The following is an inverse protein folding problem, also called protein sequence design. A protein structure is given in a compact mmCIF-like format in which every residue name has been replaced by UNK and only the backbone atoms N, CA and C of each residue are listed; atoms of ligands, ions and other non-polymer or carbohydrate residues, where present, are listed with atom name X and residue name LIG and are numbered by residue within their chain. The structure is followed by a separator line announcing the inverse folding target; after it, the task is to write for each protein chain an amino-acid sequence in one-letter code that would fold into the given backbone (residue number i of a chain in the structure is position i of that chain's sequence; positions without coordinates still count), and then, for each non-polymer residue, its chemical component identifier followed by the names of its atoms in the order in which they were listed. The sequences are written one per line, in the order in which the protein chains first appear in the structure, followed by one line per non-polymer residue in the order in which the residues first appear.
data_IF_017805655965
#
_entry.id   IF_017805655965
#
_cell.length_a   1.000
_cell.length_b   1.000
_cell.length_c   1.000
_cell.angle_alpha   90.00
_cell.angle_beta   90.00
_cell.angle_gamma   90.00
#
_symmetry.space_group_name_H-M   'P 1'
#
loop_
_entity.id
_entity.type
_entity.pdbx_description
1 polymer ?
#
# COMPACT_ATOMS: atom_id res chain seq x y z
N UNK A 1 -6.48 28.86 -0.72
CA UNK A 1 -7.30 27.80 0.27
C UNK A 1 -6.53 26.84 1.22
N UNK A 2 -5.61 25.65 0.44
CA UNK A 2 -5.51 24.32 0.86
C UNK A 2 -4.35 24.97 2.52
N UNK A 3 -3.48 26.14 2.36
CA UNK A 3 -2.43 26.29 3.30
C UNK A 3 -3.46 26.57 4.49
N UNK A 4 -4.48 27.21 4.58
CA UNK A 4 -5.32 27.20 5.51
C UNK A 4 -6.02 26.23 6.34
N UNK A 5 -6.31 25.39 5.61
CA UNK A 5 -6.71 23.90 5.92
C UNK A 5 -6.29 22.79 6.47
N UNK A 6 -4.47 22.83 6.40
CA UNK A 6 -3.40 22.46 6.68
C UNK A 6 -2.68 23.09 7.57
N UNK A 7 -2.83 24.20 8.24
CA UNK A 7 -2.83 24.73 9.16
C UNK A 7 -3.65 24.51 10.45
N UNK A 8 -5.08 24.51 9.90
CA UNK A 8 -6.65 24.23 10.77
C UNK A 8 -6.45 22.62 11.16
N UNK A 9 -6.25 21.85 10.25
CA UNK A 9 -5.96 20.39 10.74
C UNK A 9 -4.67 19.82 11.40
N UNK A 10 -3.82 21.04 11.41
CA UNK A 10 -2.74 20.92 12.58
C UNK A 10 -3.02 21.09 13.75
N UNK A 11 -4.09 22.42 13.94
CA UNK A 11 -3.61 23.15 15.26
C UNK A 11 -5.32 21.99 15.76
N UNK A 12 -5.73 21.38 15.21
CA UNK A 12 -7.09 20.35 16.30
C UNK A 12 -5.97 18.99 15.83
N UNK A 13 -5.44 18.67 15.73
CA UNK A 13 -4.59 17.61 15.84
C UNK A 13 -3.91 17.94 17.15
N UNK A 14 -3.27 19.01 17.52
CA UNK A 14 -2.65 19.60 18.48
C UNK A 14 -3.66 19.48 20.05
N UNK A 15 -4.61 20.31 19.52
CA UNK A 15 -5.44 20.22 21.13
C UNK A 15 -6.01 18.88 21.38
N UNK A 16 -6.13 17.82 20.20
CA UNK A 16 -6.81 16.86 20.83
C UNK A 16 -5.66 16.04 21.22
N UNK A 17 -4.09 16.67 21.01
CA UNK A 17 -2.71 15.40 21.37
C UNK A 17 -2.26 15.82 22.90
N UNK A 18 -2.62 17.67 23.35
CA UNK A 18 -1.75 17.58 24.14
C UNK A 18 -2.68 17.02 25.83
N UNK A 19 -4.46 17.02 25.68
CA UNK A 19 -4.64 16.47 26.88
C UNK A 19 -4.11 14.96 27.01
N UNK A 20 -4.09 14.45 26.18
CA UNK A 20 -4.12 12.74 25.64
C UNK A 20 -2.32 12.57 26.58
N UNK A 21 -1.66 13.32 26.34
CA UNK A 21 0.09 13.63 26.24
C UNK A 21 -0.16 13.73 27.95
N UNK A 22 -1.05 14.62 28.76
CA UNK A 22 -0.55 14.63 29.99
C UNK A 22 -1.13 13.99 30.95
N UNK A 23 -2.36 13.20 30.29
CA UNK A 23 -3.04 12.46 31.15
C UNK A 23 -2.31 10.72 30.77
N UNK A 24 -1.52 10.70 29.84
CA UNK A 24 -0.38 9.39 29.79
C UNK A 24 0.63 9.53 30.81
N UNK A 25 1.39 11.12 31.04
CA UNK A 25 2.20 11.20 32.27
C UNK A 25 2.35 10.63 33.42
N UNK A 26 0.42 11.18 33.86
CA UNK A 26 -0.09 10.60 35.47
C UNK A 26 0.26 8.74 35.28
N UNK A 27 -0.24 8.42 34.36
CA UNK A 27 -0.41 7.25 34.54
C UNK A 27 1.04 6.07 34.40
N UNK A 28 2.19 7.12 33.35
CA UNK A 28 3.26 6.41 33.62
C UNK A 28 3.86 6.72 35.15
N UNK A 29 3.51 7.38 35.66
CA UNK A 29 4.33 7.99 36.87
C UNK A 29 3.77 6.91 37.82
N UNK A 30 2.48 6.71 37.95
CA UNK A 30 1.69 5.46 38.96
C UNK A 30 2.45 4.20 38.44
N UNK A 31 2.63 3.96 37.32
CA UNK A 31 2.87 2.63 36.91
C UNK A 31 4.28 2.25 36.72
N UNK A 32 4.83 3.03 37.04
CA UNK A 32 6.49 3.53 37.51
C UNK A 32 6.87 3.17 38.86
N UNK A 33 5.73 3.66 39.40
CA UNK A 33 5.63 3.41 40.93
C UNK A 33 5.47 2.14 41.57
N UNK A 34 4.80 1.38 40.78
CA UNK A 34 4.24 -0.06 41.46
C UNK A 34 5.68 -1.50 40.21
N UNK A 35 6.43 -0.83 39.81
CA UNK A 35 7.34 -1.32 38.71
C UNK A 35 6.87 -2.19 37.76
N UNK A 36 5.47 -1.81 37.44
CA UNK A 36 4.48 -2.34 36.12
C UNK A 36 5.06 -2.29 34.73
N UNK A 37 5.72 -1.38 34.57
CA UNK A 37 6.56 -0.96 32.69
C UNK A 37 8.35 -0.80 33.44
N UNK A 38 8.36 -1.54 32.88
CA UNK A 38 10.22 -1.74 33.00
C UNK A 38 10.55 -1.05 31.93
N UNK A 39 11.97 0.08 32.42
CA UNK A 39 12.70 0.93 31.07
C UNK A 39 13.27 -0.02 29.59
N UNK A 40 13.25 0.62 28.75
CA UNK A 40 13.74 -0.24 27.54
C UNK A 40 15.11 -0.72 27.97
N UNK A 41 15.30 -2.07 27.33
CA UNK A 41 16.05 -2.74 27.77
C UNK A 41 17.57 -1.92 26.63
N UNK A 42 18.74 -2.27 27.27
CA UNK A 42 20.08 -2.20 26.04
C UNK A 42 19.67 -2.73 24.76
N UNK A 43 19.28 -4.00 25.24
CA UNK A 43 19.35 -4.57 23.49
C UNK A 43 17.82 -4.21 22.80
N UNK A 44 16.38 -3.85 23.28
CA UNK A 44 15.64 -3.35 22.82
C UNK A 44 16.19 -2.05 21.93
N UNK A 45 16.83 -1.25 22.53
CA UNK A 45 17.59 0.03 22.07
C UNK A 45 18.00 -0.05 20.97
N UNK A 46 19.13 -0.68 21.04
CA UNK A 46 20.43 -1.85 19.94
C UNK A 46 20.25 -2.56 18.93
N UNK A 47 18.95 -2.87 19.02
CA UNK A 47 18.01 -3.27 18.00
C UNK A 47 17.15 -2.29 17.41
N UNK A 48 16.13 -1.48 17.83
CA UNK A 48 15.82 -0.34 17.21
C UNK A 48 16.60 0.61 16.21
N UNK A 49 18.12 1.12 17.15
CA UNK A 49 18.79 1.80 16.25
C UNK A 49 19.57 1.38 15.33
N UNK A 50 19.91 -0.30 15.34
CA UNK A 50 20.22 -1.23 14.15
C UNK A 50 19.09 -0.86 13.24
N UNK A 51 17.32 -1.30 13.37
CA UNK A 51 16.99 -1.29 12.43
C UNK A 51 16.64 0.13 11.75
N UNK A 52 16.89 1.32 12.47
CA UNK A 52 16.31 2.49 12.15
C UNK A 52 17.69 2.71 11.14
N UNK A 53 19.08 2.61 11.55
CA UNK A 53 20.17 2.99 10.56
C UNK A 53 20.05 1.53 9.60
N UNK A 54 19.54 0.65 9.21
CA UNK A 54 19.23 -0.25 8.09
C UNK A 54 18.53 0.47 7.60
N UNK A 55 16.99 0.83 7.96
CA UNK A 55 16.05 1.29 6.90
C UNK A 55 16.38 2.74 6.31
N UNK A 56 17.52 3.66 6.79
CA UNK A 56 17.72 4.89 6.52
C UNK A 56 18.72 4.28 5.60
N UNK A 57 20.34 3.58 5.34
CA UNK A 57 20.63 3.35 4.77
C UNK A 57 19.87 2.68 3.20
N UNK A 58 18.98 1.31 3.51
CA UNK A 58 18.79 1.07 2.34
C UNK A 58 17.87 2.00 1.81
N UNK A 59 16.72 2.92 2.35
CA UNK A 59 16.22 4.07 1.88
C UNK A 59 17.10 4.75 1.12
N UNK A 60 18.12 5.17 1.44
CA UNK A 60 18.76 6.14 0.64
C UNK A 60 19.90 5.39 -0.46
N UNK A 61 19.86 4.16 -0.40
CA UNK A 61 20.28 3.47 -1.33
C UNK A 61 19.17 3.26 -2.87
N UNK A 62 17.88 2.98 -2.50
CA UNK A 62 17.00 3.27 -3.17
C UNK A 62 16.49 4.33 -3.85
N UNK A 63 16.46 5.86 -2.91
CA UNK A 63 16.97 6.84 -3.68
C UNK A 63 17.99 7.27 -4.39
N UNK A 64 18.99 7.13 -4.03
CA UNK A 64 19.91 7.28 -5.25
C UNK A 64 20.29 6.30 -6.35
N UNK A 65 18.99 5.33 -6.59
CA UNK A 65 19.08 4.98 -7.59
C UNK A 65 17.93 4.84 -8.22
N UNK A 66 17.35 6.24 -8.30
CA UNK A 66 15.98 7.14 -9.00
C UNK A 66 15.97 6.61 -9.79
N UNK A 67 15.17 5.70 -11.07
CA UNK A 67 14.99 5.77 -12.14
C UNK A 67 14.73 6.82 -12.87
N UNK A 68 15.73 6.66 -14.22
CA UNK A 68 15.48 7.37 -15.55
C UNK A 68 14.14 7.92 -15.35
N UNK A 69 13.32 9.27 -15.53
CA UNK A 69 11.72 9.27 -15.94
C UNK A 69 11.99 9.50 -17.24
N UNK A 70 12.59 9.37 -17.92
CA UNK A 70 12.98 8.63 -19.71
C UNK A 70 12.81 7.54 -20.13
N UNK A 71 12.77 6.32 -19.10
CA UNK A 71 12.33 4.87 -19.53
C UNK A 71 11.10 4.91 -20.45
N UNK A 72 11.30 4.52 -21.38
CA UNK A 72 10.11 4.22 -22.51
C UNK A 72 9.58 2.68 -22.36
N UNK A 73 9.80 2.22 -21.39
CA UNK A 73 9.39 0.42 -21.32
C UNK A 73 8.31 1.16 -19.89
N UNK A 74 6.79 1.40 -20.30
CA UNK A 74 5.90 1.91 -19.42
C UNK A 74 6.14 0.40 -17.92
N UNK A 75 6.38 -0.93 -17.86
CA UNK A 75 6.46 -1.88 -17.08
C UNK A 75 7.69 -1.49 -15.88
N UNK A 76 8.84 -0.91 -16.65
CA UNK A 76 10.11 -0.80 -16.01
C UNK A 76 9.66 0.68 -15.23
N UNK A 77 8.72 1.39 -16.15
CA UNK A 77 8.02 2.37 -15.19
C UNK A 77 7.42 2.41 -13.87
N UNK A 78 6.59 1.35 -13.68
CA UNK A 78 5.88 0.74 -12.70
C UNK A 78 6.79 0.00 -11.71
N UNK A 79 7.93 -0.57 -12.11
CA UNK A 79 8.78 -0.60 -10.91
C UNK A 79 9.93 -0.03 -10.64
N UNK A 80 10.47 1.12 -11.45
CA UNK A 80 10.82 2.25 -11.20
C UNK A 80 9.85 2.48 -10.30
N UNK A 81 9.14 3.23 -10.12
CA UNK A 81 7.92 4.11 -8.98
C UNK A 81 7.61 3.05 -7.76
N UNK A 82 7.94 1.51 -8.19
CA UNK A 82 7.81 0.94 -6.35
C UNK A 82 9.21 0.77 -6.03
N UNK A 83 10.49 0.84 -6.81
CA UNK A 83 11.54 1.16 -6.38
C UNK A 83 11.73 2.36 -5.26
N UNK A 84 11.26 3.36 -5.86
CA UNK A 84 11.10 4.86 -5.40
C UNK A 84 10.51 4.88 -4.17
N UNK A 85 9.09 4.29 -4.11
CA UNK A 85 8.01 4.14 -2.85
C UNK A 85 8.55 3.22 -1.65
N UNK A 86 9.50 2.19 -2.16
CA UNK A 86 10.05 1.62 -1.58
C UNK A 86 11.11 2.07 -0.53
N UNK A 87 12.04 2.85 -0.99
CA UNK A 87 13.35 3.83 -0.74
C UNK A 87 12.53 5.08 0.18
N UNK A 88 11.28 5.55 -0.06
CA UNK A 88 10.30 6.39 0.91
C UNK A 88 10.17 5.72 2.14
N UNK A 89 9.26 4.37 2.25
CA UNK A 89 8.73 3.88 3.02
C UNK A 89 9.58 3.43 3.73
N UNK A 90 11.06 2.35 3.57
CA UNK A 90 12.51 2.60 4.57
C UNK A 90 12.57 3.85 4.87
N UNK A 91 12.85 5.27 4.32
CA UNK A 91 13.30 6.30 4.93
C UNK A 91 12.21 6.44 6.01
N UNK A 92 10.83 6.65 5.73
CA UNK A 92 10.06 6.71 6.90
C UNK A 92 9.54 5.79 7.92
N UNK A 93 9.74 4.67 7.45
CA UNK A 93 9.99 3.68 8.92
C UNK A 93 11.29 4.07 9.77
N UNK A 94 12.64 4.31 9.13
CA UNK A 94 13.48 4.75 9.78
C UNK A 94 13.44 5.68 10.97
N UNK A 95 12.73 6.81 10.28
CA UNK A 95 12.61 7.68 10.63
C UNK A 95 11.45 7.51 12.26
N UNK A 96 10.80 6.62 11.92
CA UNK A 96 9.35 6.52 12.89
C UNK A 96 10.33 5.50 14.24
N UNK A 97 10.83 4.73 13.60
CA UNK A 97 12.03 3.92 14.43
C UNK A 97 12.90 4.66 15.54
N UNK A 98 13.21 5.92 15.13
CA UNK A 98 13.62 6.94 15.60
C UNK A 98 12.99 7.84 17.01
N UNK A 99 11.73 7.95 16.01
CA UNK A 99 10.90 8.57 17.35
C UNK A 99 10.75 7.25 18.00
N UNK A 100 10.22 6.40 18.19
CA UNK A 100 10.04 5.16 19.00
C UNK A 100 11.25 5.03 20.02
N UNK A 101 12.74 5.60 19.80
CA UNK A 101 13.65 5.60 20.86
C UNK A 101 13.08 6.32 21.83
N UNK A 102 12.54 7.28 21.55
CA UNK A 102 12.48 8.67 22.87
C UNK A 102 11.39 7.83 23.67
N UNK A 103 10.61 7.12 23.55
CA UNK A 103 9.45 5.69 24.06
C UNK A 103 7.83 7.22 24.31
N UNK A 104 8.07 8.33 23.45
CA UNK A 104 7.15 9.78 23.47
C UNK A 104 6.04 9.54 22.81
N UNK A 105 6.15 8.50 21.95
CA UNK A 105 4.80 7.75 21.42
C UNK A 105 3.96 6.75 21.47
N UNK A 106 4.44 6.51 23.32
CA UNK A 106 3.96 5.15 24.02
C UNK A 106 2.83 5.67 24.51
N UNK A 107 1.07 5.48 24.27
CA UNK A 107 -0.11 5.68 25.14
C UNK A 107 0.20 4.62 26.30
N UNK A 108 -0.46 4.97 27.86
CA UNK A 108 -0.07 3.83 28.74
C UNK A 108 -1.65 4.19 29.48
N UNK A 109 -2.20 2.60 29.61
CA UNK A 109 -3.82 2.64 30.20
C UNK A 109 -3.10 2.58 31.69
N UNK A 110 -4.84 2.76 31.79
CA UNK A 110 -5.08 2.59 33.48
C UNK A 110 -4.24 1.00 33.69
N UNK A 111 -4.63 -0.22 33.10
CA UNK A 111 -4.18 -1.28 33.22
C UNK A 111 -2.46 -1.60 33.12
N UNK A 112 -1.57 -0.24 33.13
CA UNK A 112 -0.35 -0.51 32.74
C UNK A 112 -0.08 -0.92 31.52
N UNK A 113 -1.12 -1.45 30.43
CA UNK A 113 -0.46 -2.07 28.91
C UNK A 113 -0.05 -0.43 28.51
N UNK A 114 1.12 -1.03 27.97
CA UNK A 114 1.91 -0.15 26.95
C UNK A 114 1.65 -0.36 25.12
N UNK A 115 1.29 1.12 25.24
CA UNK A 115 0.98 0.76 23.47
C UNK A 115 1.49 1.99 22.76
N UNK A 116 2.54 1.29 22.28
CA UNK A 116 3.49 1.60 20.91
C UNK A 116 2.64 2.56 19.81
N UNK A 117 2.28 3.99 19.97
CA UNK A 117 0.96 4.13 18.82
C UNK A 117 1.89 4.68 17.49
N UNK A 118 3.40 5.06 17.91
CA UNK A 118 4.00 5.52 16.60
C UNK A 118 4.17 3.85 15.53
N UNK A 119 4.22 3.07 16.24
CA UNK A 119 4.04 1.82 15.17
C UNK A 119 2.76 1.82 14.53
N UNK A 120 1.78 1.45 15.33
CA UNK A 120 0.65 1.66 14.31
C UNK A 120 0.40 3.12 13.43
N UNK A 121 1.04 3.79 13.58
CA UNK A 121 0.78 5.00 12.65
C UNK A 121 2.03 4.08 11.25
N UNK A 122 3.20 4.57 11.70
CA UNK A 122 4.26 3.47 10.64
C UNK A 122 2.96 2.53 10.06
N UNK A 123 2.49 1.18 10.44
CA UNK A 123 2.09 0.03 9.78
C UNK A 123 0.57 0.99 9.12
N UNK A 124 -0.13 1.78 9.61
CA UNK A 124 -1.12 2.41 8.80
C UNK A 124 -0.96 3.17 7.47
N UNK A 125 0.42 3.62 7.80
CA UNK A 125 1.04 4.52 6.25
C UNK A 125 1.58 3.25 5.70
N UNK A 126 2.08 2.76 5.93
CA UNK A 126 3.03 1.84 4.91
C UNK A 126 2.47 0.99 4.47
N UNK A 127 1.86 -0.10 5.12
CA UNK A 127 1.38 -1.50 4.82
C UNK A 127 0.54 -1.14 3.28
N UNK A 128 -0.55 -0.07 3.67
CA UNK A 128 -1.15 0.26 2.51
C UNK A 128 -0.44 0.62 1.18
N UNK A 129 0.47 1.33 1.38
CA UNK A 129 1.34 1.57 0.59
C UNK A 129 2.21 0.82 -0.51
N UNK A 130 2.87 -0.69 -0.04
CA UNK A 130 3.04 -1.61 0.21
C UNK A 130 2.17 -2.16 -1.18
N UNK A 131 0.56 -2.51 -0.36
CA UNK A 131 -0.38 -3.56 -1.15
C UNK A 131 -0.73 -3.05 -2.38
N UNK A 132 -0.63 -1.17 -2.31
CA UNK A 132 -0.57 -0.55 -3.55
C UNK A 132 0.62 -0.91 -4.98
N UNK A 133 1.16 -1.22 -4.16
CA UNK A 133 2.69 -1.37 -4.98
C UNK A 133 2.39 -3.13 -5.63
N UNK A 134 1.73 -3.72 -4.47
CA UNK A 134 1.59 -4.84 -5.31
C UNK A 134 0.29 -4.89 -6.33
N UNK A 135 -0.40 -4.19 -6.31
CA UNK A 135 -1.73 -3.87 -7.44
C UNK A 135 -1.44 -3.54 -8.36
N UNK A 136 0.11 -1.80 -8.50
CA UNK A 136 0.31 -1.53 -9.73
C UNK A 136 1.14 -2.59 -10.13
N UNK A 137 2.46 -3.24 -9.51
CA UNK A 137 2.93 -4.56 -9.96
C UNK A 137 1.97 -5.49 -10.82
N UNK A 138 0.89 -5.57 -10.23
CA UNK A 138 -0.01 -6.93 -11.04
C UNK A 138 -1.00 -6.12 -12.11
N UNK A 139 -0.86 -4.87 -12.55
CA UNK A 139 -1.21 -3.85 -13.21
C UNK A 139 -3.05 -4.12 -13.36
N UNK A 140 -3.08 -4.63 -11.65
CA UNK A 140 -4.57 -4.63 -11.64
C UNK A 140 -5.31 -3.75 -11.71
N UNK A 141 -7.13 -3.55 -12.31
CA UNK A 141 -7.99 -2.62 -12.31
C UNK A 141 -8.05 -2.03 -10.88
N UNK A 142 -8.17 -0.27 -11.13
CA UNK A 142 -8.70 0.09 -9.91
C UNK A 142 -9.50 -0.06 -8.93
N UNK A 143 -10.41 -0.68 -9.27
CA UNK A 143 -11.40 -1.54 -8.20
C UNK A 143 -10.49 -2.02 -7.03
N UNK A 144 -9.76 -2.94 -7.52
CA UNK A 144 -8.52 -4.00 -7.10
C UNK A 144 -7.67 -3.02 -6.56
N UNK A 145 -7.00 -2.22 -6.59
CA UNK A 145 -5.76 -1.05 -6.10
C UNK A 145 -6.68 -0.53 -4.86
N UNK A 146 -7.84 -0.31 -4.87
CA UNK A 146 -8.64 0.50 -3.85
C UNK A 146 -9.07 -0.61 -2.74
N UNK A 147 -9.50 -1.73 -2.99
CA UNK A 147 -9.92 -3.10 -1.95
C UNK A 147 -8.96 -3.59 -1.53
N UNK A 148 -7.53 -3.59 -2.13
CA UNK A 148 -6.28 -3.97 -1.33
C UNK A 148 -5.86 -2.90 -0.40
N UNK A 149 -5.76 -1.79 -0.99
CA UNK A 149 -5.24 -0.11 -0.23
C UNK A 149 -6.46 -0.38 1.34
N UNK A 150 -7.20 -0.73 1.03
CA UNK A 150 -8.76 -0.30 1.85
C UNK A 150 -8.61 -1.45 3.22
N UNK A 151 -8.51 -2.69 2.12
CA UNK A 151 -9.01 -3.67 3.18
C UNK A 151 -7.19 -3.80 4.39
N UNK A 152 -5.99 -3.52 4.02
CA UNK A 152 -4.72 -3.55 4.75
C UNK A 152 -5.08 -2.04 5.62
N UNK A 153 -5.71 -0.85 5.27
CA UNK A 153 -6.18 0.01 6.27
C UNK A 153 -6.99 0.01 7.52
N UNK A 154 -7.91 -0.92 6.95
CA UNK A 154 -9.23 -1.04 7.79
C UNK A 154 -8.66 -1.86 8.69
N UNK A 155 -7.74 -3.44 8.47
CA UNK A 155 -7.11 -4.52 9.11
C UNK A 155 -6.26 -3.77 10.29
N UNK A 156 -5.30 -2.30 10.05
CA UNK A 156 -4.28 -1.74 10.95
C UNK A 156 -4.94 -0.83 11.76
N UNK A 157 -6.02 0.26 11.20
CA UNK A 157 -7.01 0.87 12.29
C UNK A 157 -7.64 -0.03 13.30
N UNK A 158 -8.31 -0.95 12.88
CA UNK A 158 -8.84 -2.18 13.47
C UNK A 158 -8.30 -2.70 14.68
N UNK A 159 -7.12 -3.10 14.06
CA UNK A 159 -5.97 -3.95 14.77
C UNK A 159 -5.23 -2.36 16.18
N UNK A 160 -5.08 -1.44 15.61
CA UNK A 160 -5.08 -0.26 16.65
C UNK A 160 -6.61 -0.32 17.79
N UNK A 161 -7.14 -0.37 17.13
CA UNK A 161 -8.56 -0.16 18.04
C UNK A 161 -8.46 -1.36 19.12
N UNK A 162 -7.80 -2.45 18.75
CA UNK A 162 -8.43 -3.77 19.36
C UNK A 162 -7.46 -3.39 20.45
N UNK A 163 -6.31 -3.09 20.57
CA UNK A 163 -5.06 -2.57 21.63
C UNK A 163 -5.79 -1.38 22.84
N UNK A 164 -6.54 -0.63 22.25
CA UNK A 164 -7.41 0.31 22.97
C UNK A 164 -8.30 -0.39 23.97
N UNK A 165 -9.27 -1.29 23.73
CA UNK A 165 -9.94 -2.20 24.51
C UNK A 165 -9.38 -3.11 26.02
N UNK A 166 -9.74 -2.93 26.72
CA UNK A 166 -9.32 -3.44 28.22
C UNK A 166 -9.73 -4.87 27.97
N UNK A 167 -11.50 -5.14 28.12
CA UNK A 167 -11.92 -6.15 27.98
C UNK A 167 -11.80 -7.16 27.15
N UNK A 168 -10.88 -7.88 27.38
CA UNK A 168 -10.56 -9.39 26.64
C UNK A 168 -11.22 -9.69 25.72
N UNK A 169 -12.67 -9.97 25.85
CA UNK A 169 -13.41 -10.87 25.27
C UNK A 169 -14.08 -9.72 24.21
N UNK A 170 -14.26 -8.47 24.06
CA UNK A 170 -14.43 -7.61 23.07
C UNK A 170 -13.06 -6.87 22.36
N UNK A 171 -11.91 -7.15 22.92
CA UNK A 171 -10.76 -7.27 22.28
C UNK A 171 -10.30 -8.46 21.17
N UNK A 172 -10.68 -9.34 21.85
CA UNK A 172 -11.05 -10.70 20.54
C UNK A 172 -11.92 -10.76 19.96
N UNK A 173 -13.11 -9.91 20.00
CA UNK A 173 -13.83 -9.34 18.79
C UNK A 173 -13.63 -8.70 17.49
N UNK A 174 -12.81 -7.75 18.56
CA UNK A 174 -12.34 -6.23 17.47
C UNK A 174 -11.29 -7.20 16.56
N UNK A 175 -10.28 -8.09 17.33
CA UNK A 175 -9.24 -8.83 16.69
C UNK A 175 -9.74 -9.82 15.43
N UNK A 176 -10.92 -10.58 15.83
CA UNK A 176 -11.40 -11.17 15.13
C UNK A 176 -12.37 -10.61 13.93
N UNK A 177 -12.67 -8.96 13.90
CA UNK A 177 -13.11 -8.09 12.89
C UNK A 177 -11.49 -8.12 11.72
N UNK A 178 -10.85 -7.17 13.14
CA UNK A 178 -9.37 -7.22 11.85
C UNK A 178 -8.27 -8.67 10.98
N UNK A 179 -8.95 -9.76 11.31
CA UNK A 179 -8.68 -10.97 10.68
C UNK A 179 -9.65 -11.00 9.72
N UNK A 180 -10.93 -10.78 9.55
CA UNK A 180 -11.68 -10.99 8.92
C UNK A 180 -10.75 -10.14 7.27
N UNK A 181 -10.46 -9.08 7.87
CA UNK A 181 -9.90 -7.91 6.35
C UNK A 181 -8.68 -8.73 6.03
N UNK A 182 -8.23 -9.27 6.43
CA UNK A 182 -6.35 -10.11 6.63
C UNK A 182 -7.34 -10.97 5.32
N UNK A 183 -7.96 -12.18 5.87
CA UNK A 183 -8.46 -12.85 5.14
C UNK A 183 -8.82 -12.31 3.78
N UNK A 184 -9.83 -10.97 3.49
CA UNK A 184 -10.29 -10.57 2.76
C UNK A 184 -8.77 -9.96 1.85
N UNK A 185 -7.54 -9.07 2.33
CA UNK A 185 -6.58 -9.20 1.58
C UNK A 185 -6.25 -10.03 0.86
N UNK A 186 -5.93 -11.63 1.44
CA UNK A 186 -5.34 -12.64 0.90
C UNK A 186 -6.21 -13.05 -0.27
N UNK A 187 -7.60 -12.81 -0.51
CA UNK A 187 -8.34 -13.76 -1.24
C UNK A 187 -8.00 -12.05 -2.89
N UNK A 188 -8.21 -10.96 -2.45
CA UNK A 188 -7.70 -9.85 -3.14
C UNK A 188 -6.41 -10.25 -3.54
N UNK A 189 -5.36 -10.47 -2.81
CA UNK A 189 -4.20 -10.96 -3.78
C UNK A 189 -4.00 -12.22 -4.85
N UNK A 190 -4.99 -12.90 -4.05
CA UNK A 190 -4.81 -14.46 -5.43
C UNK A 190 -5.62 -13.35 -6.11
N UNK A 191 -6.59 -12.98 -6.13
CA UNK A 191 -7.36 -12.82 -7.53
C UNK A 191 -6.57 -11.83 -8.17
N UNK A 192 -5.41 -11.09 -7.59
CA UNK A 192 -4.76 -9.90 -8.34
C UNK A 192 -3.56 -10.99 -9.30
N UNK A 193 -2.96 -12.13 -8.67
CA UNK A 193 -2.61 -12.71 -9.52
C UNK A 193 -3.09 -13.58 -10.74
N UNK A 194 -4.35 -13.97 -10.73
CA UNK A 194 -5.19 -14.87 -11.34
C UNK A 194 -5.60 -13.85 -12.73
N UNK A 195 -5.61 -12.36 -12.25
CA UNK A 195 -6.40 -11.30 -13.36
C UNK A 195 -4.96 -11.16 -14.09
N UNK A 196 -3.52 -11.28 -12.93
CA UNK A 196 -2.69 -10.85 -14.19
C UNK A 196 -1.71 -12.17 -14.81
N UNK A 197 -2.66 -13.25 -14.80
CA UNK A 197 -1.64 -14.36 -15.05
C UNK A 197 -2.89 -14.93 -16.33
N UNK A 198 -3.98 -14.36 -16.50
CA UNK A 198 -5.17 -15.11 -17.26
C UNK A 198 -5.67 -16.15 -16.52
N UNK A 199 -5.92 -15.88 -15.45
CA UNK A 199 -6.26 -17.03 -14.62
C UNK A 199 -5.46 -18.56 -15.07
N UNK A 200 -4.07 -18.32 -15.36
CA UNK A 200 -3.43 -19.69 -15.57
C UNK A 200 -2.65 -20.60 -13.77
N UNK A 201 -2.53 -18.98 -13.88
CA UNK A 201 -2.24 -19.25 -11.56
C UNK A 201 -2.82 -18.40 -10.51
N UNK A 202 -2.88 -18.85 -9.60
CA UNK A 202 -3.12 -18.72 -8.40
C UNK A 202 -1.87 -18.39 -7.15
N UNK A 203 -2.57 -17.98 -6.31
CA UNK A 203 -1.44 -17.58 -4.69
C UNK A 203 -0.85 -19.08 -4.69
N UNK A 204 -1.67 -19.87 -4.93
CA UNK A 204 -1.00 -21.67 -4.43
C UNK A 204 -0.70 -22.19 -5.33
N UNK A 205 -1.00 -21.96 -7.02
CA UNK A 205 0.12 -22.66 -7.78
C UNK A 205 0.36 -21.74 -9.16
N UNK A 206 1.30 -21.70 -9.17
CA UNK A 206 2.10 -21.14 -10.47
C UNK A 206 3.37 -20.89 -10.42
N UNK A 207 4.54 -20.49 -11.46
CA UNK A 207 5.59 -19.49 -10.80
C UNK A 207 6.22 -18.33 -11.35
N UNK A 208 4.87 -17.75 -11.73
CA UNK A 208 5.05 -16.05 -11.65
C UNK A 208 5.83 -15.47 -10.82
N UNK A 209 6.88 -14.18 -11.22
CA UNK A 209 7.04 -13.37 -9.84
C UNK A 209 6.49 -12.55 -9.48
N UNK A 210 4.76 -12.32 -10.12
CA UNK A 210 4.03 -11.89 -9.21
C UNK A 210 3.17 -12.61 -8.04
N UNK A 211 3.12 -13.94 -7.90
CA UNK A 211 2.46 -15.27 -7.40
C UNK A 211 3.56 -15.09 -6.20
N UNK A 212 5.07 -15.09 -6.44
CA UNK A 212 6.39 -14.69 -5.80
C UNK A 212 5.92 -13.74 -4.41
N UNK A 213 5.55 -12.68 -5.06
CA UNK A 213 5.44 -11.18 -4.06
C UNK A 213 4.25 -11.30 -3.74
N UNK A 214 3.39 -11.71 -4.03
CA UNK A 214 1.67 -12.04 -3.22
C UNK A 214 1.97 -12.59 -1.78
N UNK A 215 2.72 -14.09 -2.34
CA UNK A 215 3.35 -15.50 -1.18
C UNK A 215 4.28 -14.45 -0.51
N UNK A 216 5.16 -13.81 -0.21
CA UNK A 216 6.54 -13.20 0.49
C UNK A 216 5.39 -12.69 1.45
N UNK A 217 4.19 -11.59 0.69
CA UNK A 217 3.79 -10.51 1.82
C UNK A 217 2.57 -11.64 2.65
N UNK A 218 2.15 -12.67 1.93
CA UNK A 218 1.19 -12.94 2.92
C UNK A 218 2.02 -13.52 4.05
N UNK A 219 3.06 -14.88 3.69
CA UNK A 219 4.03 -15.23 4.81
C UNK A 219 4.53 -14.43 5.26
N UNK A 220 5.22 -12.75 5.50
CA UNK A 220 6.10 -12.12 6.30
C UNK A 220 4.62 -11.90 7.16
N UNK A 221 3.41 -11.42 6.57
CA UNK A 221 2.28 -10.87 7.37
C UNK A 221 1.42 -11.32 8.43
N UNK A 222 1.54 -12.45 7.89
CA UNK A 222 0.68 -13.58 9.00
C UNK A 222 1.31 -13.62 10.27
N UNK A 223 2.58 -13.33 10.37
CA UNK A 223 3.37 -13.62 11.98
C UNK A 223 2.91 -12.73 12.45
N UNK A 224 2.39 -11.37 12.01
CA UNK A 224 2.07 -10.12 13.01
C UNK A 224 0.67 -10.66 13.87
N UNK A 225 -0.50 -10.89 13.03
CA UNK A 225 -1.54 -11.41 14.10
C UNK A 225 -1.43 -12.09 15.33
N UNK A 226 -0.54 -13.48 14.46
CA UNK A 226 0.37 -14.61 15.40
C UNK A 226 1.22 -13.84 16.43
N UNK A 227 2.02 -13.03 16.38
CA UNK A 227 2.78 -12.28 17.72
C UNK A 227 1.94 -11.79 18.40
N UNK A 228 0.84 -10.67 17.85
CA UNK A 228 -0.26 -10.32 19.33
C UNK A 228 -0.87 -11.04 19.79
N UNK A 229 -1.12 -12.20 18.91
CA UNK A 229 -2.41 -13.32 19.93
C UNK A 229 -1.12 -13.89 21.10
N UNK A 230 0.26 -14.34 20.93
CA UNK A 230 0.94 -14.52 21.97
C UNK A 230 1.47 -13.40 22.47
N UNK A 231 1.68 -12.60 22.23
CA UNK A 231 1.95 -11.15 23.38
C UNK A 231 0.72 -10.70 24.37
N UNK A 232 1.50 -9.82 25.08
CA UNK A 232 0.26 -9.23 26.55
C UNK A 232 -0.40 -8.94 25.60
N UNK A 233 -1.18 -8.32 24.91
CA UNK A 233 -2.81 -7.94 24.35
C UNK A 233 -3.11 -9.12 24.08
N UNK A 234 -2.88 -10.42 24.01
CA UNK A 234 -3.56 -11.66 23.68
C UNK A 234 -3.27 -12.42 24.64
N UNK A 235 -2.73 -13.51 24.74
CA UNK A 235 -3.06 -14.69 25.78
C UNK A 235 -1.61 -14.43 26.68
N UNK A 236 -0.65 -13.56 26.29
CA UNK A 236 0.23 -13.10 27.56
C UNK A 236 1.49 -14.12 27.79
N UNK A 237 1.46 -14.97 26.38
CA UNK A 237 2.36 -15.87 26.52
C UNK A 237 4.18 -15.51 26.26
N UNK A 238 4.21 -14.09 25.87
CA UNK A 238 5.69 -13.49 25.99
C UNK A 238 5.89 -12.18 26.66
N UNK A 239 6.75 -11.88 27.40
CA UNK A 239 6.70 -10.43 27.93
C UNK A 239 6.87 -9.59 26.99
N UNK A 240 6.17 -8.45 27.35
CA UNK A 240 6.23 -7.26 26.39
C UNK A 240 7.64 -7.00 25.81
N UNK A 241 8.81 -6.59 26.37
CA UNK A 241 10.02 -6.74 25.80
C UNK A 241 10.54 -7.95 24.52
N UNK A 242 9.64 -9.05 24.60
CA UNK A 242 10.08 -10.27 24.12
C UNK A 242 9.55 -9.86 22.57
N UNK A 243 8.07 -9.50 22.49
CA UNK A 243 7.35 -8.69 21.50
C UNK A 243 7.67 -7.46 20.79
N UNK A 244 7.91 -6.54 21.67
CA UNK A 244 8.86 -5.41 21.01
C UNK A 244 10.00 -5.86 19.99
N UNK A 245 10.78 -6.67 20.57
CA UNK A 245 11.92 -7.19 19.65
C UNK A 245 11.74 -8.04 18.64
N UNK A 246 10.26 -9.13 18.63
CA UNK A 246 9.76 -9.87 17.74
C UNK A 246 9.18 -9.13 16.75
N UNK A 247 8.73 -8.40 16.83
CA UNK A 247 8.02 -7.07 16.13
C UNK A 247 8.47 -6.62 15.07
N UNK A 248 9.55 -5.69 16.12
CA UNK A 248 10.83 -5.20 15.25
C UNK A 248 11.46 -5.81 14.36
N UNK A 249 11.83 -7.31 14.63
CA UNK A 249 12.52 -8.02 13.74
C UNK A 249 11.42 -8.54 11.84
N UNK A 250 9.97 -8.63 12.59
CA UNK A 250 9.13 -8.92 11.34
C UNK A 250 8.91 -7.92 11.07
N UNK A 251 8.88 -6.39 10.87
CA UNK A 251 9.11 -5.34 10.37
C UNK A 251 9.86 -5.08 9.51
N UNK A 252 11.17 -5.29 10.07
CA UNK A 252 12.13 -5.33 9.47
C UNK A 252 12.54 -6.72 7.80
N UNK A 253 12.22 -7.63 8.33
CA UNK A 253 12.31 -8.87 7.41
C UNK A 253 11.25 -8.53 6.43
N UNK A 254 10.04 -8.41 6.87
CA UNK A 254 8.62 -8.14 5.93
C UNK A 254 9.12 -6.75 4.92
N UNK A 255 9.34 -6.04 5.13
CA UNK A 255 9.90 -4.38 4.30
C UNK A 255 11.13 -4.96 3.61
N UNK A 256 12.14 -5.28 4.24
CA UNK A 256 13.39 -6.09 3.40
C UNK A 256 13.42 -6.89 2.43
N UNK A 257 12.37 -7.58 3.01
CA UNK A 257 12.13 -8.85 1.46
C UNK A 257 11.50 -8.63 0.65
N UNK A 258 10.16 -7.70 0.74
CA UNK A 258 9.57 -7.38 -0.40
C UNK A 258 10.48 -6.39 -1.25
N UNK A 259 10.90 -5.27 -1.03
CA UNK A 259 11.56 -4.22 -1.57
C UNK A 259 12.49 -5.22 -2.59
N UNK A 260 13.22 -5.32 -1.45
CA UNK A 260 14.61 -6.54 -2.27
C UNK A 260 14.32 -7.54 -3.34
N UNK A 261 13.13 -8.26 -3.23
CA UNK A 261 12.78 -8.73 -4.58
C UNK A 261 11.74 -8.01 -5.44
N UNK A 262 11.11 -7.18 -5.28
CA UNK A 262 10.66 -6.07 -6.32
C UNK A 262 12.07 -5.54 -7.18
N UNK A 263 13.05 -4.99 -6.54
CA UNK A 263 14.43 -4.79 -7.15
C UNK A 263 15.20 -5.72 -8.00
N UNK A 264 15.11 -6.72 -7.36
CA UNK A 264 15.61 -8.09 -7.81
C UNK A 264 15.03 -8.27 -9.53
N UNK A 265 13.28 -8.19 -9.59
CA UNK A 265 12.69 -8.54 -10.60
C UNK A 265 13.17 -7.24 -11.18
N UNK A 266 12.91 -5.88 -10.72
CA UNK A 266 13.28 -5.00 -11.73
C UNK A 266 14.61 -5.26 -12.67
N UNK A 267 15.58 -5.77 -11.89
CA UNK A 267 17.04 -6.02 -12.35
C UNK A 267 16.86 -6.96 -13.10
N UNK A 268 16.33 -7.95 -13.12
CA UNK A 268 16.43 -8.91 -14.11
C UNK A 268 15.56 -8.73 -15.33
N UNK A 269 14.34 -7.52 -15.15
CA UNK A 269 13.72 -7.34 -16.10
C UNK A 269 14.75 -6.54 -17.45
N UNK A 270 15.28 -5.47 -16.67
CA UNK A 270 15.84 -4.36 -17.19
C UNK A 270 17.52 -5.46 -18.20
N UNK A 271 17.87 -6.31 -17.38
CA UNK A 271 18.74 -6.88 -18.15
C UNK A 271 18.36 -8.02 -19.20
N UNK A 272 16.96 -8.13 -19.08
CA UNK A 272 16.51 -9.00 -20.42
C UNK A 272 16.26 -8.03 -21.61
N UNK A 273 15.84 -6.38 -21.16
CA UNK A 273 15.49 -5.82 -22.05
C UNK A 273 16.67 -5.32 -22.73
N UNK A 274 17.80 -5.00 -21.95
CA UNK A 274 19.19 -4.90 -22.38
C UNK A 274 19.75 -5.64 -23.58
N UNK A 275 19.44 -7.54 -23.50
CA UNK A 275 19.73 -8.23 -24.18
C UNK A 275 18.88 -8.17 -25.25
N UNK A 276 17.53 -8.23 -25.29
CA UNK A 276 17.17 -7.95 -26.22
C UNK A 276 17.38 -6.70 -27.12
N UNK A 277 17.99 -5.64 -26.66
CA UNK A 277 18.38 -4.42 -27.53
C UNK A 277 19.45 -4.27 -28.40
N UNK A 278 20.52 -5.51 -27.35
CA UNK A 278 21.84 -6.16 -28.26
C UNK A 278 21.56 -6.65 -29.60
N UNK A 279 20.44 -7.78 -29.15
CA UNK A 279 20.06 -8.84 -30.04
C UNK A 279 19.35 -8.08 -31.35
N UNK A 280 18.78 -7.14 -31.57
CA UNK A 280 18.33 -6.38 -32.62
C UNK A 280 18.94 -5.38 -33.14
N UNK A 281 20.55 -4.36 -32.78
CA UNK A 281 20.98 -4.12 -33.27
C UNK A 281 21.72 -4.91 -33.64
N UNK A 282 22.23 -6.11 -33.59
CA UNK A 282 23.16 -6.85 -33.97
C UNK A 282 22.19 -7.73 -35.61
N UNK A 283 20.77 -8.02 -35.46
CA UNK A 283 20.50 -8.35 -36.72
C UNK A 283 20.00 -7.22 -37.75
N UNK A 284 19.91 -5.78 -37.51
CA UNK A 284 19.97 -4.84 -38.57
C UNK A 284 21.58 -4.63 -38.87
N UNK A 285 22.49 -4.77 -38.27
CA UNK A 285 23.85 -4.47 -38.43
C UNK A 285 24.28 -5.51 -39.52
N UNK A 286 23.84 -6.52 -39.51
CA UNK A 286 24.31 -7.76 -40.45
C UNK A 286 22.81 -7.99 -41.11
N UNK A 287 21.85 -7.09 -41.75
CA UNK A 287 20.56 -6.50 -42.66
C UNK A 287 19.84 -7.66 -42.43
N UNK A 288 19.69 -8.66 -41.48
CA UNK A 288 18.69 -9.78 -41.03
C UNK A 288 17.49 -8.98 -39.96
N UNK A 289 16.16 -9.83 -40.37
CA UNK A 289 14.94 -9.16 -39.54
C UNK A 289 15.28 -9.59 -38.24
N UNK A 290 14.94 -9.21 -37.05
CA UNK A 290 15.28 -8.96 -35.97
C UNK A 290 14.44 -10.14 -35.17
N UNK A 291 14.90 -11.43 -34.92
CA UNK A 291 14.36 -12.35 -33.92
C UNK A 291 13.09 -11.93 -33.29
N UNK A 292 12.19 -12.42 -33.72
CA UNK A 292 10.84 -12.34 -33.26
C UNK A 292 10.92 -12.23 -31.77
N UNK A 293 10.52 -11.28 -31.13
CA UNK A 293 10.73 -10.84 -29.20
C UNK A 293 9.43 -11.80 -28.30
N UNK A 294 9.09 -13.02 -29.82
CA UNK A 294 7.66 -13.66 -28.94
C UNK A 294 8.40 -14.98 -28.35
N UNK A 295 9.31 -15.26 -28.24
CA UNK A 295 9.61 -16.66 -27.32
C UNK A 295 10.36 -16.27 -25.72
N UNK A 296 10.32 -15.04 -25.32
CA UNK A 296 10.52 -14.44 -23.85
C UNK A 296 9.49 -14.64 -23.27
N UNK A 297 8.73 -15.14 -22.77
CA UNK A 297 7.86 -15.44 -21.54
C UNK A 297 8.39 -14.01 -20.58
N UNK A 298 7.10 -13.46 -20.51
CA UNK A 298 7.31 -12.43 -19.06
C UNK A 298 8.06 -13.03 -17.83
N UNK A 299 8.77 -12.51 -16.94
CA UNK A 299 9.41 -13.31 -16.01
C UNK A 299 8.43 -12.97 -14.72
N UNK A 300 7.72 -11.97 -15.02
CA UNK A 300 6.73 -10.92 -14.35
C UNK A 300 5.55 -12.14 -14.51
N UNK A 301 4.70 -12.10 -15.44
CA UNK A 301 3.58 -12.78 -15.71
C UNK A 301 3.49 -14.14 -15.78
N UNK A 302 5.07 -14.66 -16.09
CA UNK A 302 4.95 -16.15 -16.83
C UNK A 302 4.03 -15.97 -18.71
N UNK A 303 3.19 -15.08 -18.96
CA UNK A 303 2.68 -14.92 -19.70
C UNK A 303 3.65 -15.06 -21.31
N UNK A 304 2.96 -14.97 -22.79
CA UNK A 304 3.73 -14.40 -23.61
C UNK A 304 3.43 -12.77 -24.01
N UNK A 305 4.45 -12.23 -24.43
CA UNK A 305 4.88 -10.64 -24.44
C UNK A 305 3.71 -10.58 -25.50
N UNK A 306 2.76 -11.34 -26.43
CA UNK A 306 2.43 -10.77 -27.61
C UNK A 306 0.80 -11.33 -26.85
N UNK A 307 0.29 -11.74 -25.59
CA UNK A 307 -0.23 -11.68 -24.54
C UNK A 307 -0.97 -10.21 -23.92
N UNK A 308 0.60 -10.04 -23.69
CA UNK A 308 0.64 -8.56 -22.49
C UNK A 308 0.31 -7.27 -23.91
N UNK A 309 0.88 -7.28 -24.85
CA UNK A 309 0.65 -6.45 -25.65
C UNK A 309 -1.21 -6.08 -25.81
N UNK A 310 -1.91 -7.40 -26.39
CA UNK A 310 -3.03 -7.44 -26.83
C UNK A 310 -3.60 -6.85 -25.59
N UNK A 311 -3.86 -7.30 -24.22
CA UNK A 311 -4.12 -6.58 -22.65
C UNK A 311 -3.70 -5.00 -22.88
N UNK A 312 -2.76 -4.41 -23.18
CA UNK A 312 -2.78 -3.26 -22.87
C UNK A 312 -3.13 -2.59 -23.91
N UNK A 313 -3.32 -2.56 -24.97
CA UNK A 313 -4.30 -2.34 -26.21
C UNK A 313 -5.50 -2.26 -25.72
N UNK A 314 -5.75 -3.27 -25.52
CA UNK A 314 -7.53 -3.49 -25.23
C UNK A 314 -7.97 -2.79 -23.82
N UNK A 315 -6.83 -2.25 -22.63
CA UNK A 315 -7.08 -1.40 -21.50
C UNK A 315 -6.84 0.00 -21.97
N UNK A 316 -6.35 0.10 -23.21
CA UNK A 316 -5.79 1.86 -24.03
C UNK A 316 -7.50 1.76 -24.24
N UNK A 317 -7.83 0.67 -25.26
CA UNK A 317 -9.58 1.06 -25.83
C UNK A 317 -10.67 1.03 -24.83
N UNK A 318 -10.65 0.52 -23.91
CA UNK A 318 -11.55 0.59 -22.90
C UNK A 318 -11.09 2.47 -22.34
N UNK A 319 -10.14 2.70 -21.90
CA UNK A 319 -9.73 3.96 -21.55
C UNK A 319 -10.18 4.95 -22.66
N UNK A 320 -9.96 4.55 -23.61
CA UNK A 320 -10.96 6.08 -24.92
C UNK A 320 -11.98 5.78 -25.00
N UNK A 321 -12.97 4.86 -24.57
CA UNK A 321 -14.12 4.70 -24.68
C UNK A 321 -15.09 5.26 -23.31
N UNK A 322 -14.28 4.76 -22.02
CA UNK A 322 -14.71 5.68 -21.12
C UNK A 322 -14.77 7.50 -21.26
N UNK A 323 -13.44 7.87 -21.69
CA UNK A 323 -13.34 9.18 -21.87
C UNK A 323 -14.12 9.80 -23.03
N UNK A 324 -14.98 8.92 -23.99
CA UNK A 324 -15.79 9.43 -24.58
C UNK A 324 -17.13 9.59 -24.06
N UNK A 325 -17.67 8.11 -23.57
CA UNK A 325 -18.35 8.50 -22.79
C UNK A 325 -18.63 9.70 -21.72
N UNK A 326 -17.66 9.86 -21.05
CA UNK A 326 -17.50 10.79 -19.73
C UNK A 326 -18.06 12.49 -20.60
N UNK A 327 -16.88 12.66 -21.60
CA UNK A 327 -17.70 13.73 -22.50
C UNK A 327 -18.17 14.12 -22.90
N UNK A 328 -19.10 12.85 -23.37
CA UNK A 328 -20.67 13.06 -24.03
C UNK A 328 -21.93 13.51 -22.99
N UNK A 329 -21.34 13.02 -21.82
CA UNK A 329 -22.20 13.24 -20.62
C UNK A 329 -22.56 14.87 -20.37
N UNK A 330 -20.91 15.29 -20.51
CA UNK A 330 -20.54 16.72 -20.11
C UNK A 330 -20.97 18.05 -21.10
N UNK A 331 -21.30 17.41 -22.28
CA UNK A 331 -22.52 18.37 -23.25
C UNK A 331 -23.37 18.98 -22.52
N UNK A 332 -23.65 20.08 -22.26
CA UNK A 332 -24.46 21.08 -21.35
C UNK A 332 -25.97 20.34 -22.28
N UNK A 333 -26.62 20.39 -21.14
CA UNK A 333 -28.61 20.66 -21.74
C UNK A 333 -28.99 21.74 -22.24
N UNK A 334 -28.16 22.97 -22.41
CA UNK A 334 -28.16 23.95 -23.33
C UNK A 334 -28.93 23.65 -24.56
N UNK A 335 -28.34 23.34 -25.38
CA UNK A 335 -29.53 22.65 -26.70
C UNK A 335 -31.25 21.95 -26.09
N UNK A 336 -31.31 21.22 -24.88
CA UNK A 336 -32.94 21.16 -25.16
C UNK A 336 -33.37 22.03 -24.31
N UNK A 337 -33.03 23.21 -23.79
CA UNK A 337 -33.78 24.37 -23.20
C UNK A 337 -33.82 25.50 -24.22
N UNK A 338 -33.35 25.53 -25.22
CA UNK A 338 -34.12 26.69 -26.19
C UNK A 338 -35.21 25.73 -27.16
N UNK A 339 -34.83 24.48 -27.67
CA UNK A 339 -35.86 23.75 -28.21
C UNK A 339 -37.63 23.53 -27.34
N UNK A 340 -37.55 23.91 -25.89
CA UNK A 340 -38.35 23.81 -25.27
C UNK A 340 -38.89 25.17 -25.19
N UNK A 341 -38.50 26.11 -25.15
CA UNK A 341 -38.47 27.86 -25.30
C UNK A 341 -39.24 27.99 -26.60
N UNK A 342 -38.59 27.55 -27.65
CA UNK A 342 -39.37 27.54 -29.11
C UNK A 342 -40.53 26.83 -29.28
N UNK A 343 -40.90 25.59 -28.88
CA UNK A 343 -42.14 24.98 -28.60
C UNK A 343 -42.98 25.98 -27.72
N UNK A 344 -42.79 26.65 -26.89
CA UNK A 344 -43.79 27.42 -25.89
C UNK A 344 -44.12 28.42 -26.63
N UNK A 345 -43.44 29.14 -27.59
CA UNK A 345 -43.25 30.70 -27.99
C UNK A 345 -44.68 29.86 -29.40
N UNK A 346 -44.20 29.43 -29.94
CA UNK A 346 -45.19 28.77 -31.19
C UNK A 346 -46.36 28.45 -30.72
N UNK A 347 -46.30 27.86 -29.39
CA UNK A 347 -47.73 27.34 -29.04
C UNK A 347 -48.21 28.37 -28.22
N UNK A 348 -47.97 29.45 -27.65
CA UNK A 348 -48.55 30.96 -27.43
C UNK A 348 -49.19 31.34 -28.67
N UNK A 349 -48.44 31.81 -29.97
CA UNK A 349 -48.53 32.54 -30.82
C UNK A 349 -50.34 31.53 -31.72
N UNK A 350 -50.23 30.46 -31.46
CA UNK A 350 -51.35 29.77 -32.01
C UNK A 350 -52.32 30.03 -31.01
N UNK A 351 -52.79 30.24 -29.92
CA UNK A 351 -53.66 30.97 -29.13
C UNK A 351 -53.83 31.91 -29.48
N UNK A 352 -53.08 32.78 -29.80
CA UNK A 352 -53.52 34.69 -29.82
C UNK A 352 -54.82 34.71 -31.42
N UNK A 353 -54.46 33.69 -32.16
CA UNK A 353 -55.29 33.55 -33.82
C UNK A 353 -56.86 33.09 -33.33
N UNK A 354 -56.68 32.58 -32.26
CA UNK A 354 -58.48 31.99 -31.71
C UNK A 354 -59.47 33.23 -31.66
N UNK A 355 -58.88 33.79 -30.50
CA UNK A 355 -59.41 34.96 -29.83
C UNK A 355 -59.83 36.33 -30.32
N UNK A 356 -59.68 36.02 -31.65
CA UNK A 356 -60.07 37.78 -32.40
C UNK A 356 -60.92 37.32 -33.72
#
# INVERSE_FOLDING_TARGET
MVRAHLLFAALMGAAILAPLAEATRDYLAECIAEDAITPMSTITFGIRVAQASLFVLVGLFYWTRFPDPHVKDERLAVFSLCTSINGYIMLFSGCHNLIMLSDADDVIFEDCTRNDVGRFVQFVITCPLLTWQVSMLARSKMQRQVELVLCTFLMLVLGCWTNAIPEFNYRMMAFSLGALFFVLLVINLDWAVRETSDFKESLLKGRSHMRYICVCVVLTWITFPIAWIIGPAGLAVIPGQAEKITLAAMDLVSKLTFSGYVYYVRNKWTNTLKEETAMKAEAEAAGLDPPPLTTAKSPVTGLDRRTLKHQDAEAEKSKRLLLVLTNKKSEPAVEQTGEKEAEKEAAKEAGEVMDG
#
